data_IF_178759465353
#
_entry.id   IF_178759465353
#
_cell.length_a   1.000
_cell.length_b   1.000
_cell.length_c   1.000
_cell.angle_alpha   90.00
_cell.angle_beta   90.00
_cell.angle_gamma   90.00
#
_symmetry.space_group_name_H-M   'P 1'
#
loop_
_entity.id
_entity.type
_entity.pdbx_description
1 polymer ?
#
# COMPACT_ATOMS: atom_id res chain seq x y z
N UNK A 1 -9.08 -1.47 -12.74
CA UNK A 1 -8.23 -1.92 -10.99
C UNK A 1 -9.57 -2.12 -9.88
N UNK A 2 -9.91 -3.41 -8.90
CA UNK A 2 -10.57 -2.84 -8.01
C UNK A 2 -9.92 -2.90 -6.73
N UNK A 3 -10.24 -2.09 -5.84
CA UNK A 3 -9.75 -2.54 -4.46
C UNK A 3 -9.61 -4.06 -3.63
N UNK A 4 -9.86 -4.78 -4.21
CA UNK A 4 -9.47 -6.54 -3.50
C UNK A 4 -7.82 -6.54 -4.42
N UNK A 5 -8.06 -6.10 -5.71
CA UNK A 5 -6.20 -6.59 -6.40
C UNK A 5 -5.15 -5.98 -5.59
N UNK A 6 -5.47 -4.24 -4.83
CA UNK A 6 -4.00 -3.64 -3.93
C UNK A 6 -4.24 -4.00 -2.81
N UNK A 7 -5.32 -4.60 -2.61
CA UNK A 7 -5.29 -5.28 -0.98
C UNK A 7 -4.87 -6.31 -0.95
N UNK A 8 -4.57 -6.87 -2.24
CA UNK A 8 -4.07 -8.79 -2.12
C UNK A 8 -2.57 -8.53 -2.62
N UNK A 9 -2.40 -7.37 -3.23
CA UNK A 9 -1.36 -7.02 -3.48
C UNK A 9 -0.26 -6.13 -2.52
N UNK A 10 -0.72 -5.48 -1.74
CA UNK A 10 -0.31 -5.06 -0.32
C UNK A 10 0.09 -5.96 0.59
N UNK A 11 -0.75 -7.27 0.79
CA UNK A 11 -1.00 -8.20 1.88
C UNK A 11 0.50 -8.94 1.55
N UNK A 12 0.49 -9.01 -0.09
CA UNK A 12 1.78 -9.75 -0.53
C UNK A 12 3.33 -8.76 0.00
N UNK A 13 3.01 -7.74 -0.40
CA UNK A 13 4.29 -7.00 0.51
C UNK A 13 4.69 -6.56 1.28
N UNK A 14 3.49 -6.46 2.27
CA UNK A 14 3.71 -6.76 3.80
C UNK A 14 4.07 -7.62 4.15
N UNK A 15 3.80 -9.16 3.06
CA UNK A 15 4.24 -10.49 4.29
C UNK A 15 5.67 -10.64 3.69
N UNK A 16 6.42 -10.21 2.44
CA UNK A 16 7.56 -10.09 2.21
C UNK A 16 7.92 -9.28 3.44
N UNK A 17 8.00 -8.46 3.50
CA UNK A 17 8.86 -6.87 4.11
C UNK A 17 8.15 -7.43 5.43
N UNK A 18 7.32 -7.58 6.32
CA UNK A 18 7.22 -8.03 7.93
C UNK A 18 8.03 -9.10 7.92
N UNK A 19 8.31 -10.36 6.83
CA UNK A 19 8.82 -11.68 7.02
C UNK A 19 7.61 -12.37 7.62
N UNK A 20 6.79 -12.27 7.38
CA UNK A 20 5.21 -12.51 8.33
C UNK A 20 3.96 -12.70 7.45
N UNK A 21 3.33 -13.92 7.33
CA UNK A 21 2.39 -13.82 7.00
C UNK A 21 1.36 -12.80 6.93
N UNK A 22 0.95 -11.90 6.49
CA UNK A 22 -0.11 -11.12 6.32
C UNK A 22 -1.28 -11.36 5.37
N UNK A 23 -2.11 -11.94 5.93
CA UNK A 23 -3.68 -12.10 5.57
C UNK A 23 -4.82 -11.40 5.93
N UNK A 24 -5.65 -11.19 5.44
CA UNK A 24 -7.04 -10.56 5.43
C UNK A 24 -7.14 -9.59 5.64
N UNK A 25 -6.49 -8.15 5.11
CA UNK A 25 -6.13 -6.88 5.46
C UNK A 25 -7.93 -6.31 5.27
N UNK A 26 -8.37 -5.43 6.80
CA UNK A 26 -9.42 -5.33 6.55
C UNK A 26 -8.98 -3.23 6.41
N UNK A 27 -9.92 -2.79 5.75
CA UNK A 27 -9.55 -1.60 5.30
C UNK A 27 -9.76 -0.70 6.30
N UNK A 28 -10.09 -1.01 7.71
CA UNK A 28 -9.88 -0.53 9.43
C UNK A 28 -8.77 -0.55 9.76
N UNK A 29 -7.86 -1.51 8.89
CA UNK A 29 -6.53 -1.65 9.92
C UNK A 29 -5.47 -0.80 9.66
N UNK A 30 -4.99 -0.44 10.48
CA UNK A 30 -4.02 0.99 10.90
C UNK A 30 -2.64 0.37 10.19
N UNK A 31 -1.95 0.37 9.62
CA UNK A 31 -0.70 0.61 8.98
C UNK A 31 0.99 0.78 10.09
N UNK A 32 0.27 2.00 10.33
CA UNK A 32 1.66 2.44 11.43
C UNK A 32 1.14 1.10 12.75
N UNK A 33 -0.17 1.70 13.27
CA UNK A 33 -0.27 1.71 14.75
C UNK A 33 -0.52 -0.26 14.74
N UNK A 34 -1.44 -1.11 13.65
CA UNK A 34 -1.63 -2.07 13.80
C UNK A 34 -0.17 -3.30 13.37
N UNK A 35 0.05 -2.81 12.10
CA UNK A 35 1.40 -3.78 11.52
C UNK A 35 2.98 -3.12 12.01
N UNK A 36 2.96 -1.91 13.02
CA UNK A 36 4.24 -1.71 12.83
C UNK A 36 4.88 -0.92 12.24
N UNK A 37 4.54 -1.08 10.93
CA UNK A 37 5.25 -0.01 10.19
C UNK A 37 5.83 1.07 10.17
N UNK A 38 7.23 0.91 9.57
CA UNK A 38 8.40 2.44 10.20
C UNK A 38 8.26 2.84 8.52
N UNK A 39 9.32 4.11 8.59
CA UNK A 39 9.42 4.79 7.32
C UNK A 39 10.13 3.53 6.71
N UNK A 40 11.01 3.40 6.84
CA UNK A 40 12.11 1.98 6.28
C UNK A 40 10.89 1.07 5.22
N UNK A 41 10.12 0.34 6.36
CA UNK A 41 9.04 -0.73 6.29
C UNK A 41 8.34 -0.21 5.47
N UNK A 42 8.21 0.83 4.96
CA UNK A 42 7.15 1.50 4.25
C UNK A 42 7.63 1.76 3.13
N UNK A 43 8.98 2.33 3.04
CA UNK A 43 9.60 2.02 1.59
C UNK A 43 9.73 1.20 0.89
N UNK A 44 9.91 -0.07 1.69
CA UNK A 44 10.16 -1.30 1.17
C UNK A 44 8.53 -2.36 0.71
N UNK A 45 7.76 -1.38 1.42
CA UNK A 45 6.41 -2.12 1.13
C UNK A 45 6.18 -1.11 0.01
N UNK A 46 6.29 -0.66 -0.07
CA UNK A 46 5.92 0.69 -1.78
C UNK A 46 6.75 0.11 -3.29
N UNK A 47 7.32 -0.17 -2.64
CA UNK A 47 8.95 -0.91 -3.68
C UNK A 47 8.29 -2.04 -4.42
N UNK A 48 7.49 -2.78 -3.04
CA UNK A 48 7.21 -4.06 -3.49
C UNK A 48 5.70 -3.79 -3.78
N UNK A 49 4.66 -3.31 -3.70
CA UNK A 49 3.65 -3.11 -4.37
C UNK A 49 3.89 -2.51 -5.80
N UNK A 50 5.11 -1.47 -6.52
CA UNK A 50 4.94 -1.23 -7.31
C UNK A 50 5.16 -2.15 -8.51
N UNK A 51 6.30 -2.81 -8.37
CA UNK A 51 6.58 -4.32 -8.85
C UNK A 51 5.47 -5.54 -8.60
N UNK A 52 4.35 -5.28 -8.06
CA UNK A 52 3.34 -5.98 -8.29
C UNK A 52 2.11 -5.37 -9.15
N UNK A 53 1.69 -4.59 -9.29
CA UNK A 53 0.64 -3.77 -9.70
C UNK A 53 1.29 -2.73 -11.26
N UNK A 54 2.40 -2.91 -11.22
CA UNK A 54 3.00 -1.74 -12.50
C UNK A 54 2.69 -0.54 -12.13
N UNK A 55 2.96 0.02 -11.33
CA UNK A 55 2.39 1.14 -10.77
C UNK A 55 3.40 2.38 -9.88
N UNK A 56 3.74 3.51 -10.48
CA UNK A 56 4.58 4.09 -9.87
C UNK A 56 4.06 5.06 -8.34
N UNK A 57 4.83 4.93 -7.40
CA UNK A 57 4.50 5.82 -6.74
C UNK A 57 5.20 6.31 -6.21
N UNK A 58 4.91 8.21 -6.33
CA UNK A 58 5.88 8.99 -5.79
C UNK A 58 5.69 8.96 -3.96
N UNK A 59 6.70 8.84 -3.18
CA UNK A 59 6.68 9.16 -1.53
C UNK A 59 6.86 9.82 -1.46
N UNK A 60 7.14 11.25 -2.10
CA UNK A 60 7.13 12.59 -1.74
C UNK A 60 5.87 13.14 -2.18
N UNK A 61 4.78 12.81 -2.65
CA UNK A 61 2.99 12.92 -2.93
C UNK A 61 2.40 12.29 -1.60
N UNK A 62 3.27 11.27 -0.81
CA UNK A 62 2.34 10.76 0.11
C UNK A 62 2.47 11.33 1.65
N UNK A 63 1.63 11.62 2.29
CA UNK A 63 1.35 12.18 3.43
C UNK A 63 1.20 10.86 4.27
N UNK A 64 1.48 11.47 5.58
CA UNK A 64 1.49 10.85 6.81
C UNK A 64 -0.67 10.11 6.84
N UNK A 65 -1.43 11.15 6.49
CA UNK A 65 -2.84 10.57 6.51
C UNK A 65 -3.11 9.71 5.46
N UNK A 66 -2.17 9.42 4.47
CA UNK A 66 -2.54 8.49 3.49
C UNK A 66 -2.41 6.68 3.75
N UNK A 67 -1.76 6.98 4.89
CA UNK A 67 -1.05 5.85 5.81
C UNK A 67 -1.80 5.95 7.05
N UNK A 68 -2.89 6.24 6.94
CA UNK A 68 -3.81 6.16 8.62
C UNK A 68 -4.11 4.69 8.58
N UNK A 69 -5.07 4.02 7.30
CA UNK A 69 -5.55 2.50 7.61
C UNK A 69 -5.24 1.95 5.76
N UNK A 70 -5.23 0.56 5.72
CA UNK A 70 -5.58 0.23 4.47
C UNK A 70 -6.49 1.00 3.52
N UNK A 71 -7.54 1.24 4.08
CA UNK A 71 -8.41 1.44 3.23
C UNK A 71 -7.79 2.96 2.30
N UNK A 72 -7.27 4.04 3.15
CA UNK A 72 -6.97 5.24 2.95
C UNK A 72 -5.64 5.26 2.10
N UNK A 73 -4.72 3.99 2.28
CA UNK A 73 -3.90 4.23 1.48
C UNK A 73 -4.05 3.03 0.12
N UNK A 74 -5.32 2.51 -0.21
CA UNK A 74 -5.70 1.93 -1.11
C UNK A 74 -6.37 2.64 -2.26
N UNK A 75 -6.79 3.58 -1.62
CA UNK A 75 -8.19 4.84 -2.45
C UNK A 75 -6.87 6.04 -2.65
N UNK A 76 -5.71 6.37 -2.42
CA UNK A 76 -4.64 6.56 -2.85
C UNK A 76 -3.67 6.23 -4.24
N UNK A 77 -3.87 4.77 -4.17
CA UNK A 77 -3.08 4.03 -4.85
C UNK A 77 -4.14 3.81 -6.31
N UNK A 78 -5.50 3.45 -5.91
CA UNK A 78 -6.37 4.00 -6.79
C UNK A 78 -6.27 5.06 -7.56
N UNK A 79 -6.29 6.28 -6.88
CA UNK A 79 -6.39 7.35 -7.42
C UNK A 79 -4.99 7.47 -8.44
N UNK A 80 -4.23 7.52 -7.82
CA UNK A 80 -2.43 7.31 -8.42
C UNK A 80 -2.75 7.14 -9.92
N UNK A 81 -2.92 5.59 -9.54
CA UNK A 81 -3.22 4.70 -10.96
C UNK A 81 -4.09 5.08 -11.86
N UNK A 82 -5.41 6.06 -11.60
CA UNK A 82 -6.29 6.24 -12.40
C UNK A 82 -5.48 7.62 -13.65
N UNK A 83 -5.04 8.29 -12.71
CA UNK A 83 -3.64 9.46 -13.25
C UNK A 83 -3.28 8.89 -14.10
N UNK A 84 -2.28 7.97 -13.73
CA UNK A 84 -1.16 7.61 -14.69
C UNK A 84 -1.78 6.61 -15.92
N UNK A 85 -2.94 6.24 -15.74
CA UNK A 85 -3.68 5.66 -16.98
C UNK A 85 -4.06 6.73 -18.23
N UNK A 86 -4.60 7.99 -17.56
CA UNK A 86 -5.19 8.97 -18.19
C UNK A 86 -4.20 10.18 -19.29
N UNK A 87 -2.58 9.99 -18.51
CA UNK A 87 -1.72 10.51 -19.30
C UNK A 87 -1.39 10.42 -20.50
#
# INVERSE_FOLDING_TARGET
MDRQNVVTALENALTDVLERPVTGLTGEVKLFDDLHLDSTTMLEMLMALEDSIDLVVDPEALDADDFISVDTFTDFVLATKREQVAA
#
